data_IF_605466680181
#
_entry.id   IF_605466680181
#
_cell.length_a   1.000
_cell.length_b   1.000
_cell.length_c   1.000
_cell.angle_alpha   90.00
_cell.angle_beta   90.00
_cell.angle_gamma   90.00
#
_symmetry.space_group_name_H-M   'P 1'
#
loop_
_entity.id
_entity.type
_entity.pdbx_description
1 polymer ?
#
# COMPACT_ATOMS: atom_id res chain seq x y z
N UNK A 1 -16.38 39.72 -20.54
CA UNK A 1 -17.46 38.19 -20.23
C UNK A 1 -16.98 37.17 -20.17
N UNK A 2 -16.46 36.81 -21.96
CA UNK A 2 -15.74 35.75 -22.32
C UNK A 2 -13.73 36.03 -21.69
N UNK A 3 -13.22 37.73 -21.93
CA UNK A 3 -12.11 37.64 -21.69
C UNK A 3 -11.73 37.05 -20.28
N UNK A 4 -12.94 37.24 -19.02
CA UNK A 4 -12.27 37.23 -17.78
C UNK A 4 -12.29 35.16 -17.17
N UNK A 5 -13.40 34.76 -18.26
CA UNK A 5 -13.66 33.15 -18.40
C UNK A 5 -12.08 32.22 -18.57
N UNK A 6 -11.67 33.20 -19.88
CA UNK A 6 -10.69 32.44 -20.49
C UNK A 6 -9.50 33.07 -19.80
N UNK A 7 -9.26 34.33 -18.75
CA UNK A 7 -8.20 34.40 -17.70
C UNK A 7 -8.23 33.25 -16.74
N UNK A 8 -9.39 32.67 -16.36
CA UNK A 8 -9.63 32.17 -14.85
C UNK A 8 -8.90 30.46 -15.38
N UNK A 9 -9.43 30.17 -16.96
CA UNK A 9 -9.07 29.46 -17.24
C UNK A 9 -7.62 29.08 -17.34
N UNK A 10 -7.16 30.12 -17.89
CA UNK A 10 -5.26 29.81 -17.66
C UNK A 10 -4.40 29.63 -16.46
N UNK A 11 -5.18 30.66 -15.47
CA UNK A 11 -4.89 30.19 -14.05
C UNK A 11 -5.31 29.28 -13.69
N UNK A 12 -6.12 28.40 -14.16
CA UNK A 12 -6.01 27.17 -13.54
C UNK A 12 -4.87 25.73 -14.42
N UNK A 13 -4.53 26.58 -15.10
CA UNK A 13 -3.99 25.38 -16.04
C UNK A 13 -2.27 25.98 -15.64
N UNK A 14 -1.76 24.73 -14.46
CA UNK A 14 -0.44 24.98 -14.42
C UNK A 14 0.35 24.55 -16.03
N UNK A 15 1.39 25.50 -16.35
CA UNK A 15 1.79 24.81 -18.06
C UNK A 15 2.33 23.63 -17.84
N UNK A 16 2.28 22.33 -18.31
CA UNK A 16 2.82 20.83 -18.27
C UNK A 16 4.50 20.78 -18.00
N UNK A 17 5.16 21.94 -18.03
CA UNK A 17 6.20 22.35 -17.87
C UNK A 17 6.36 22.08 -16.30
N UNK A 18 5.65 23.00 -15.50
CA UNK A 18 5.61 23.69 -14.47
C UNK A 18 5.14 22.25 -13.32
N UNK A 19 4.39 21.71 -14.17
CA UNK A 19 3.80 19.86 -13.45
C UNK A 19 5.00 19.44 -13.60
N UNK A 20 6.05 19.47 -14.50
CA UNK A 20 6.94 17.69 -14.91
C UNK A 20 8.08 18.45 -13.98
N UNK A 21 8.33 19.74 -13.44
CA UNK A 21 9.30 20.29 -12.95
C UNK A 21 9.17 19.73 -11.66
N UNK A 22 7.90 20.18 -10.81
CA UNK A 22 7.53 19.52 -9.85
C UNK A 22 7.28 18.30 -9.15
N UNK A 23 7.22 17.65 -10.35
CA UNK A 23 7.25 16.13 -10.69
C UNK A 23 8.71 15.53 -9.88
N UNK A 24 9.52 15.98 -11.36
CA UNK A 24 11.11 16.16 -10.71
C UNK A 24 12.00 16.45 -8.91
N UNK A 25 11.55 17.57 -8.35
CA UNK A 25 11.49 18.04 -7.00
C UNK A 25 10.53 17.39 -6.08
N UNK A 26 9.82 16.79 -6.30
CA UNK A 26 9.35 15.34 -5.08
C UNK A 26 9.94 14.02 -6.07
N UNK A 27 10.57 13.73 -6.88
CA UNK A 27 10.95 12.57 -7.03
C UNK A 27 12.69 12.42 -6.89
N UNK A 28 13.18 13.85 -6.16
CA UNK A 28 14.20 13.89 -6.28
C UNK A 28 14.09 13.65 -4.35
N UNK A 29 12.94 14.47 -3.57
CA UNK A 29 13.06 14.10 -2.29
C UNK A 29 12.73 13.04 -2.34
N UNK A 30 11.89 12.45 -3.10
CA UNK A 30 11.27 10.77 -2.37
C UNK A 30 12.79 10.08 -2.54
N UNK A 31 13.22 9.97 -3.24
CA UNK A 31 14.60 9.34 -3.30
C UNK A 31 15.88 9.59 -2.55
N UNK A 32 16.21 10.79 -2.08
CA UNK A 32 17.24 11.34 -1.28
C UNK A 32 16.11 10.69 0.38
N UNK A 33 15.03 10.49 0.55
CA UNK A 33 14.03 9.81 2.08
C UNK A 33 14.61 7.93 1.79
N UNK A 34 14.29 7.85 0.90
CA UNK A 34 14.51 6.44 0.38
C UNK A 34 16.29 5.99 1.04
N UNK A 35 17.13 6.99 0.19
CA UNK A 35 18.69 6.67 0.44
C UNK A 35 19.07 7.06 2.14
N UNK A 36 18.52 7.96 2.60
CA UNK A 36 18.56 8.29 4.19
C UNK A 36 17.64 6.85 4.91
N UNK A 37 17.01 6.36 4.25
CA UNK A 37 16.35 5.68 4.92
C UNK A 37 17.42 3.65 4.98
N UNK A 38 18.00 3.97 3.92
CA UNK A 38 18.60 3.08 3.05
C UNK A 38 20.07 2.77 4.44
N UNK A 39 20.36 3.96 4.27
CA UNK A 39 21.58 4.06 5.43
C UNK A 39 21.28 3.79 6.61
N UNK A 40 20.22 4.41 7.24
CA UNK A 40 19.88 4.11 8.46
C UNK A 40 19.98 2.61 8.47
N UNK A 41 18.97 2.03 7.96
CA UNK A 41 19.05 0.79 7.70
C UNK A 41 20.13 -0.36 7.35
N UNK A 42 20.77 -0.10 7.22
CA UNK A 42 22.07 -1.16 6.68
C UNK A 42 23.07 -0.74 7.58
N UNK A 43 22.73 0.09 8.84
CA UNK A 43 23.56 0.02 10.13
C UNK A 43 22.99 -1.03 10.79
N UNK A 44 21.72 -1.51 10.68
CA UNK A 44 20.91 -2.41 11.60
C UNK A 44 20.21 -3.61 10.74
N UNK A 45 21.29 -4.09 9.71
CA UNK A 45 20.80 -5.12 8.74
C UNK A 45 20.88 -6.53 9.35
N UNK A 46 21.48 -6.50 10.49
CA UNK A 46 21.51 -8.34 11.11
C UNK A 46 20.21 -8.29 12.45
N UNK A 47 20.27 -6.75 12.79
CA UNK A 47 18.80 -6.78 13.66
C UNK A 47 17.65 -7.18 12.71
N UNK A 48 17.52 -6.17 11.34
CA UNK A 48 16.46 -6.54 10.69
C UNK A 48 16.22 -7.59 9.69
N UNK A 49 17.23 -8.26 9.62
CA UNK A 49 17.38 -9.90 9.23
C UNK A 49 16.96 -11.15 10.21
N UNK A 50 17.08 -10.97 11.03
CA UNK A 50 16.58 -11.42 12.27
C UNK A 50 15.41 -11.20 12.45
N UNK A 51 14.94 -9.74 12.45
CA UNK A 51 13.40 -9.90 12.41
C UNK A 51 12.72 -10.69 11.51
N UNK A 52 13.07 -10.39 10.53
CA UNK A 52 12.44 -11.01 8.55
C UNK A 52 12.09 -12.37 9.39
N UNK A 53 13.57 -13.34 9.94
CA UNK A 53 13.52 -14.68 9.90
C UNK A 53 12.52 -15.41 11.06
N UNK A 54 12.54 -14.17 12.03
CA UNK A 54 12.10 -14.77 13.51
C UNK A 54 10.48 -15.79 13.02
N UNK A 55 9.87 -15.27 12.10
CA UNK A 55 8.13 -16.55 11.80
C UNK A 55 8.78 -17.98 11.44
N UNK A 56 9.90 -17.77 10.87
CA UNK A 56 10.33 -18.94 9.95
C UNK A 56 10.90 -20.10 11.35
N UNK A 57 11.89 -19.25 12.13
CA UNK A 57 12.69 -19.41 13.29
C UNK A 57 11.36 -20.18 14.36
N UNK A 58 10.47 -19.65 14.49
CA UNK A 58 9.31 -20.38 15.20
C UNK A 58 8.06 -21.38 14.94
N UNK A 59 8.62 -21.65 13.33
CA UNK A 59 7.63 -22.85 12.91
C UNK A 59 8.98 -23.92 13.33
N UNK A 60 10.16 -23.38 12.97
CA UNK A 60 11.22 -24.74 13.45
C UNK A 60 11.79 -24.55 14.87
N UNK A 61 11.18 -24.06 16.28
CA UNK A 61 11.27 -24.10 17.11
C UNK A 61 11.71 -25.69 17.91
N UNK A 62 12.22 -26.14 18.33
CA UNK A 62 12.46 -27.66 18.76
C UNK A 62 13.30 -28.56 17.42
N UNK A 63 13.18 -28.11 16.71
CA UNK A 63 14.37 -29.41 15.97
C UNK A 63 15.50 -28.77 15.63
N UNK A 64 16.42 -29.86 15.89
CA UNK A 64 17.52 -29.57 15.81
C UNK A 64 18.28 -29.78 13.98
N UNK A 65 19.53 -28.71 13.48
CA UNK A 65 19.93 -28.80 12.90
C UNK A 65 19.48 -27.96 11.42
N UNK A 66 18.18 -27.27 11.46
CA UNK A 66 17.72 -26.53 10.53
C UNK A 66 18.69 -25.27 10.39
N UNK A 67 18.44 -24.80 9.40
CA UNK A 67 19.14 -23.63 8.59
C UNK A 67 18.85 -23.27 7.88
N UNK A 68 18.78 -21.72 7.50
CA UNK A 68 19.13 -21.53 6.38
C UNK A 68 20.43 -21.26 5.40
N UNK A 69 20.68 -21.81 4.18
CA UNK A 69 21.56 -22.31 3.42
C UNK A 69 21.55 -20.93 2.57
N UNK A 70 22.68 -20.37 2.19
CA UNK A 70 23.44 -19.50 0.84
C UNK A 70 24.11 -20.36 -0.35
N UNK A 71 24.10 -20.39 -1.20
CA UNK A 71 24.60 -21.03 -2.53
C UNK A 71 26.16 -20.43 -2.88
N UNK A 72 25.59 -18.87 -3.27
CA UNK A 72 26.92 -18.19 -3.66
C UNK A 72 27.65 -17.62 -2.92
N UNK A 73 28.65 -17.26 -3.09
CA UNK A 73 29.78 -16.75 -2.75
C UNK A 73 29.29 -15.10 -2.09
N UNK A 74 28.76 -14.49 -2.91
CA UNK A 74 28.34 -13.23 -2.87
C UNK A 74 26.80 -12.85 -2.62
N UNK A 75 25.88 -13.69 -2.31
CA UNK A 75 24.48 -13.98 -1.69
C UNK A 75 24.37 -13.39 -0.28
N UNK A 76 25.19 -13.41 0.43
CA UNK A 76 25.01 -13.27 1.54
C UNK A 76 24.56 -11.52 1.84
N UNK A 77 25.63 -11.21 1.16
CA UNK A 77 26.41 -9.57 1.13
C UNK A 77 25.05 -8.74 0.24
N UNK A 78 24.44 -9.44 -0.91
CA UNK A 78 23.95 -8.89 -1.48
C UNK A 78 22.30 -8.75 -0.75
N UNK A 79 21.92 -10.10 -0.22
CA UNK A 79 21.19 -10.19 0.52
C UNK A 79 20.92 -9.13 1.69
N UNK A 80 22.05 -8.65 2.46
CA UNK A 80 21.80 -7.82 3.56
C UNK A 80 21.77 -6.39 2.72
N UNK A 81 22.06 -6.33 1.64
CA UNK A 81 21.85 -4.62 0.86
C UNK A 81 20.34 -4.54 0.37
N UNK A 82 19.91 -5.93 -0.28
CA UNK A 82 18.31 -5.98 -0.43
C UNK A 82 17.72 -5.70 0.39
N UNK A 83 17.78 -5.95 1.65
CA UNK A 83 16.86 -6.02 3.23
C UNK A 83 17.08 -4.72 3.50
N UNK A 84 17.95 -3.94 3.59
CA UNK A 84 18.23 -2.99 4.23
C UNK A 84 17.96 -1.97 3.14
N UNK A 85 17.92 -1.66 1.67
CA UNK A 85 16.79 -1.25 0.86
C UNK A 85 15.43 -1.10 0.77
N UNK A 86 14.75 -2.52 0.99
CA UNK A 86 13.65 -2.74 1.14
C UNK A 86 13.58 -2.05 2.63
N UNK A 87 13.50 -2.66 3.69
CA UNK A 87 13.23 -1.73 4.86
C UNK A 87 13.37 -0.54 5.23
N UNK A 88 14.45 0.03 4.26
CA UNK A 88 15.16 1.97 4.14
C UNK A 88 13.58 2.20 3.68
N UNK A 89 12.85 1.60 2.24
CA UNK A 89 11.67 1.81 1.12
C UNK A 89 10.45 1.92 2.53
N UNK A 90 10.46 0.87 2.82
CA UNK A 90 9.19 1.27 4.71
C UNK A 90 9.70 1.72 5.32
N UNK A 91 10.86 2.26 5.82
CA UNK A 91 10.76 3.30 6.84
C UNK A 91 10.57 5.27 5.97
N UNK A 92 11.29 4.93 4.67
CA UNK A 92 10.83 6.28 4.18
C UNK A 92 9.68 6.50 3.51
N UNK A 93 8.95 5.18 3.77
CA UNK A 93 7.31 5.40 3.24
C UNK A 93 6.47 6.65 3.55
N UNK A 94 6.56 6.86 4.67
CA UNK A 94 5.74 8.29 5.03
C UNK A 94 6.43 9.32 4.54
N UNK A 95 7.37 9.78 4.18
CA UNK A 95 7.83 10.66 3.25
C UNK A 95 7.63 10.79 2.09
N UNK A 96 7.60 8.99 1.00
CA UNK A 96 7.54 9.73 -0.08
C UNK A 96 5.77 9.47 -0.03
N UNK A 97 5.04 8.88 0.41
CA UNK A 97 3.88 8.99 0.37
C UNK A 97 3.48 11.05 0.77
N UNK A 98 4.14 11.34 1.50
CA UNK A 98 3.73 13.17 1.43
C UNK A 98 3.85 14.00 0.30
N UNK A 99 5.36 13.31 -0.63
CA UNK A 99 5.13 13.54 -1.68
C UNK A 99 4.29 13.63 -2.58
N UNK A 100 4.27 12.27 -2.79
CA UNK A 100 2.75 11.98 -3.93
C UNK A 100 2.08 12.77 -3.55
N UNK A 101 1.16 12.50 -2.26
CA UNK A 101 0.14 13.79 -1.90
C UNK A 101 0.35 15.27 -1.87
N UNK A 102 1.19 15.56 -2.36
CA UNK A 102 1.67 17.28 -2.78
C UNK A 102 1.73 17.21 -3.96
N UNK A 103 1.96 16.45 -4.62
CA UNK A 103 2.20 16.34 -5.72
C UNK A 103 0.32 15.92 -6.72
N UNK A 104 -0.34 15.62 -5.73
CA UNK A 104 -1.54 15.58 -6.52
C UNK A 104 -2.21 16.51 -5.91
N UNK A 105 -2.06 16.96 -4.69
CA UNK A 105 -3.04 18.09 -4.10
C UNK A 105 -3.16 19.58 -4.86
N UNK A 106 -2.58 19.85 -5.83
CA UNK A 106 -2.45 20.84 -6.52
C UNK A 106 -3.49 20.68 -7.37
N UNK A 107 -3.85 19.50 -8.16
CA UNK A 107 -5.30 19.37 -8.39
C UNK A 107 -6.94 19.30 -8.15
N UNK A 108 -6.84 19.67 -6.46
CA UNK A 108 -7.64 19.78 -6.18
C UNK A 108 -7.81 21.27 -5.73
N UNK A 109 -9.32 21.54 -5.60
CA UNK A 109 -9.99 23.04 -5.35
C UNK A 109 -9.16 23.85 -3.91
N UNK A 110 -8.76 24.73 -3.82
CA UNK A 110 -8.08 25.08 -2.66
C UNK A 110 -9.05 25.35 -1.45
N UNK A 111 -10.08 25.07 -1.33
CA UNK A 111 -10.87 24.91 0.19
C UNK A 111 -10.89 23.25 0.28
N UNK A 112 -10.20 22.37 -0.19
CA UNK A 112 -10.24 21.18 -0.17
C UNK A 112 -8.91 20.64 0.83
N UNK A 113 -7.92 21.67 0.88
CA UNK A 113 -6.43 21.27 1.59
C UNK A 113 -6.53 20.64 3.17
N UNK A 114 -7.90 21.29 3.66
CA UNK A 114 -7.60 20.56 4.85
C UNK A 114 -8.37 19.07 5.13
N UNK A 115 -9.18 18.76 4.60
CA UNK A 115 -9.47 17.49 3.88
C UNK A 115 -8.29 15.99 3.84
N UNK A 116 -7.43 16.83 3.43
CA UNK A 116 -6.25 15.62 2.90
C UNK A 116 -5.55 15.40 4.67
N UNK A 117 -5.13 16.18 4.95
CA UNK A 117 -4.47 15.78 6.42
C UNK A 117 -5.15 14.32 7.04
N UNK A 118 -6.00 14.13 7.38
CA UNK A 118 -6.44 12.79 7.40
C UNK A 118 -5.83 11.44 6.28
N UNK A 119 -5.78 11.33 5.34
CA UNK A 119 -5.71 11.19 4.41
C UNK A 119 -4.13 10.70 4.48
N UNK A 120 -2.84 11.94 4.68
CA UNK A 120 -1.57 11.59 4.96
C UNK A 120 -1.45 11.24 6.21
N UNK A 121 -2.08 11.09 6.99
CA UNK A 121 -1.49 10.24 8.05
C UNK A 121 -2.62 8.81 8.14
N UNK A 122 -3.71 8.61 7.60
CA UNK A 122 -4.48 7.25 7.09
C UNK A 122 -3.28 6.36 6.84
N UNK A 123 -2.31 6.76 5.22
CA UNK A 123 -1.35 6.32 4.42
C UNK A 123 -0.46 5.49 5.17
N UNK A 124 0.53 5.65 6.03
CA UNK A 124 1.11 5.20 6.99
C UNK A 124 0.93 4.68 7.87
N UNK A 125 -0.28 4.83 8.43
CA UNK A 125 -1.16 3.84 9.04
C UNK A 125 -1.26 2.46 8.60
N UNK A 126 -2.12 2.50 7.43
CA UNK A 126 -2.82 1.58 6.36
C UNK A 126 -1.42 0.53 6.20
N UNK A 127 -0.34 1.37 5.65
CA UNK A 127 1.12 0.54 5.04
C UNK A 127 1.53 -0.16 6.23
N UNK A 128 1.73 0.28 7.65
CA UNK A 128 2.04 -0.20 8.66
C UNK A 128 0.78 -1.70 8.83
N UNK A 129 -0.34 -1.50 8.89
CA UNK A 129 -1.44 -2.48 8.96
C UNK A 129 -0.93 -3.20 8.33
N UNK A 130 -1.28 -3.20 6.80
CA UNK A 130 -0.88 -3.92 5.88
C UNK A 130 0.38 -5.18 6.12
N UNK A 131 1.54 -4.10 6.41
CA UNK A 131 2.85 -5.04 6.49
C UNK A 131 2.94 -5.94 7.43
N UNK A 132 2.40 -5.42 8.78
CA UNK A 132 1.94 -6.32 10.06
C UNK A 132 0.79 -7.52 10.06
N UNK A 133 -0.19 -7.22 8.85
CA UNK A 133 -0.64 -8.65 8.56
C UNK A 133 0.17 -9.54 8.26
N UNK A 134 0.84 -9.13 7.17
CA UNK A 134 1.15 -9.70 5.84
C UNK A 134 2.41 -10.73 7.33
N UNK A 135 3.31 -9.78 8.12
CA UNK A 135 4.03 -10.43 8.47
C UNK A 135 3.50 -11.46 9.93
N UNK A 136 2.82 -11.05 10.55
CA UNK A 136 2.33 -11.78 11.88
C UNK A 136 1.20 -13.02 11.45
N UNK A 137 0.36 -12.93 10.07
CA UNK A 137 -0.07 -13.60 10.02
C UNK A 137 -0.48 -14.63 8.50
N UNK A 138 -0.06 -13.74 7.38
CA UNK A 138 0.07 -14.30 6.41
C UNK A 138 1.36 -14.86 5.93
N UNK A 139 2.27 -14.56 6.51
CA UNK A 139 4.20 -15.29 6.36
C UNK A 139 4.02 -16.66 6.98
N UNK A 140 3.27 -16.48 8.66
CA UNK A 140 3.29 -18.06 9.33
C UNK A 140 2.25 -19.16 8.62
N UNK A 141 1.45 -18.39 8.33
CA UNK A 141 0.59 -19.43 7.34
C UNK A 141 1.05 -20.06 6.22
N UNK A 142 2.03 -18.99 5.65
CA UNK A 142 2.59 -19.68 4.25
C UNK A 142 3.34 -20.73 4.03
N UNK A 143 4.44 -20.42 5.60
CA UNK A 143 5.27 -21.31 6.07
C UNK A 143 4.93 -22.43 6.59
N UNK A 144 3.79 -22.39 7.35
CA UNK A 144 3.43 -23.93 7.53
C UNK A 144 2.99 -24.91 6.50
N UNK A 145 2.29 -24.30 5.61
CA UNK A 145 1.65 -24.53 4.48
C UNK A 145 3.16 -25.28 3.54
N UNK A 146 4.37 -24.50 3.21
CA UNK A 146 5.51 -25.28 2.63
C UNK A 146 6.25 -26.44 3.52
N UNK A 147 6.03 -26.07 4.52
CA UNK A 147 6.65 -27.00 5.58
C UNK A 147 5.83 -28.25 5.72
N UNK A 148 4.54 -28.18 5.61
CA UNK A 148 3.62 -29.44 4.96
C UNK A 148 3.66 -30.55 4.14
N UNK A 149 4.96 -29.73 3.46
CA UNK A 149 5.07 -31.30 2.07
C UNK A 149 6.66 -31.89 2.33
N UNK A 150 7.10 -31.58 3.85
CA UNK A 150 8.11 -32.45 4.20
C UNK A 150 7.78 -33.61 4.71
N UNK A 151 8.68 -34.75 4.51
CA UNK A 151 8.17 -36.33 4.82
C UNK A 151 9.98 -36.79 4.93
N UNK A 152 9.99 -36.46 6.19
CA UNK A 152 11.56 -36.88 6.91
C UNK A 152 11.57 -38.04 6.88
N UNK A 153 11.06 -38.98 6.83
CA UNK A 153 11.34 -40.55 7.01
C UNK A 153 11.43 -40.93 5.60
N UNK A 154 10.86 -39.78 4.40
CA UNK A 154 10.44 -41.08 2.76
C UNK A 154 9.01 -41.66 2.98
N UNK A 155 8.27 -41.41 1.31
CA UNK A 155 7.45 -42.38 1.17
C UNK A 155 7.77 -43.57 1.10
N UNK A 156 7.68 -44.78 1.47
CA UNK A 156 7.65 -46.26 1.35
C UNK A 156 8.86 -46.23 0.93
N UNK A 157 10.07 -46.50 1.82
CA UNK A 157 11.36 -46.25 1.87
C UNK A 157 11.96 -45.30 0.66
N UNK A 158 11.59 -44.66 0.36
CA UNK A 158 12.34 -43.27 -0.79
C UNK A 158 12.98 -42.40 -0.09
N UNK A 159 13.26 -40.94 -0.79
CA UNK A 159 14.65 -40.70 0.00
C UNK A 159 13.90 -39.34 1.01
N UNK A 160 13.88 -39.00 1.61
CA UNK A 160 13.32 -37.85 2.61
C UNK A 160 13.55 -36.62 1.76
N UNK A 161 12.23 -35.49 1.74
CA UNK A 161 12.21 -34.47 0.97
C UNK A 161 11.71 -33.16 2.82
N UNK A 162 13.04 -32.32 2.36
CA UNK A 162 13.22 -31.50 3.61
C UNK A 162 13.61 -30.23 3.08
N UNK A 163 12.81 -29.26 3.59
CA UNK A 163 12.76 -27.67 3.29
C UNK A 163 14.22 -27.39 3.55
N UNK A 164 15.15 -26.68 2.34
CA UNK A 164 16.04 -26.22 3.15
C UNK A 164 16.36 -24.96 2.05
N UNK A 165 15.62 -23.91 2.94
CA UNK A 165 15.31 -22.63 2.60
C UNK A 165 16.71 -21.66 2.28
N UNK A 166 17.00 -21.20 1.21
CA UNK A 166 17.49 -19.99 0.80
C UNK A 166 17.42 -19.06 1.36
N UNK A 167 18.33 -18.32 1.71
CA UNK A 167 18.32 -16.86 2.10
C UNK A 167 17.75 -15.90 1.51
N UNK A 168 18.32 -15.84 0.35
CA UNK A 168 18.03 -14.72 -0.78
C UNK A 168 16.18 -15.10 -1.34
N UNK A 169 16.27 -16.33 -1.52
CA UNK A 169 14.85 -16.37 -1.75
C UNK A 169 13.71 -16.24 -0.79
N UNK A 170 14.03 -16.93 0.60
CA UNK A 170 13.15 -16.77 1.65
C UNK A 170 13.00 -15.07 2.03
N UNK A 171 14.03 -14.20 1.95
CA UNK A 171 13.60 -12.56 2.43
C UNK A 171 13.29 -12.28 1.19
N UNK A 172 13.73 -12.69 -0.30
CA UNK A 172 12.63 -12.05 -1.50
C UNK A 172 11.59 -11.73 -1.05
N UNK A 173 11.17 -13.29 -0.55
CA UNK A 173 9.33 -13.62 -0.42
C UNK A 173 8.47 -13.07 0.65
N UNK A 174 9.43 -12.73 1.25
CA UNK A 174 9.15 -11.79 2.75
C UNK A 174 8.86 -10.23 2.29
N UNK A 175 10.00 -9.70 1.61
CA UNK A 175 9.98 -8.30 1.59
C UNK A 175 8.86 -8.47 0.11
N UNK A 176 8.81 -9.37 -0.59
CA UNK A 176 7.70 -8.59 -1.54
C UNK A 176 6.19 -9.29 -1.00
N UNK A 177 5.76 -9.76 -0.29
CA UNK A 177 4.83 -10.01 1.04
C UNK A 177 4.27 -8.89 1.88
N UNK A 178 5.37 -8.23 2.46
CA UNK A 178 5.59 -6.91 3.09
C UNK A 178 5.33 -5.68 2.46
N UNK A 179 5.83 -5.14 1.26
CA UNK A 179 5.54 -4.50 0.56
C UNK A 179 4.00 -4.30 -0.13
N UNK A 180 4.12 -5.64 -0.94
CA UNK A 180 2.64 -6.02 -1.75
C UNK A 180 1.52 -5.93 -0.67
N UNK A 181 1.13 -5.87 0.57
CA UNK A 181 0.20 -5.58 1.80
C UNK A 181 0.45 -4.55 2.40
N UNK A 182 1.68 -4.13 2.34
CA UNK A 182 1.39 -2.27 2.89
C UNK A 182 0.62 -1.72 1.35
N UNK A 183 1.23 -1.66 0.54
CA UNK A 183 0.99 -1.06 -0.87
C UNK A 183 -0.99 -1.29 -1.19
N UNK A 184 -1.21 -2.38 -0.86
CA UNK A 184 -2.58 -3.07 -1.68
C UNK A 184 -3.28 -2.37 -0.08
N UNK A 185 -3.22 -2.04 1.10
CA UNK A 185 -3.45 -1.57 2.56
C UNK A 185 -3.85 0.09 2.06
N UNK A 186 -3.28 0.90 0.58
CA UNK A 186 -3.49 2.10 0.44
C UNK A 186 -4.88 1.86 -0.61
N UNK A 187 -5.96 0.59 -1.25
CA UNK A 187 -6.65 0.94 -1.50
C UNK A 187 -7.90 1.70 -1.28
N UNK A 188 -8.45 1.47 -0.29
CA UNK A 188 -8.84 2.68 0.84
C UNK A 188 -9.17 3.87 0.37
N UNK A 189 -7.70 4.26 0.41
CA UNK A 189 -7.06 5.85 0.76
C UNK A 189 -7.56 6.04 -0.57
N UNK A 190 -7.08 5.41 -1.68
CA UNK A 190 -6.69 5.90 -3.16
C UNK A 190 -8.51 6.16 -3.70
N UNK A 191 -8.77 5.05 -3.53
CA UNK A 191 -10.36 4.97 -3.79
C UNK A 191 -11.20 5.98 -3.08
N UNK A 192 -11.16 6.02 -1.75
CA UNK A 192 -11.99 7.60 -0.93
C UNK A 192 -11.61 8.54 -1.40
N UNK A 193 -10.24 8.93 -1.72
CA UNK A 193 -9.64 10.25 -2.54
C UNK A 193 -10.35 10.63 -4.16
N UNK A 194 -10.35 9.47 -4.58
CA UNK A 194 -11.42 9.42 -6.18
C UNK A 194 -12.54 9.88 -6.25
N UNK A 195 -13.35 9.24 -5.27
CA UNK A 195 -14.58 9.82 -5.21
C UNK A 195 -14.80 10.38 -4.58
N UNK A 196 -13.73 11.47 -3.50
CA UNK A 196 -13.82 12.51 -2.89
C UNK A 196 -13.30 13.80 -4.38
N UNK A 197 -12.76 13.47 -5.22
CA UNK A 197 -12.68 14.04 -6.21
C UNK A 197 -13.61 14.10 -7.57
N UNK A 198 -15.20 13.20 -7.40
CA UNK A 198 -15.80 12.46 -8.43
C UNK A 198 -15.26 11.96 -9.49
N UNK A 199 -14.00 11.52 -9.71
CA UNK A 199 -13.80 10.38 -10.34
C UNK A 199 -14.32 8.97 -10.38
N UNK A 200 -14.89 8.51 -9.09
CA UNK A 200 -16.06 7.48 -9.10
C UNK A 200 -16.76 7.37 -7.75
N UNK A 201 -17.77 6.81 -8.02
CA UNK A 201 -19.19 6.80 -7.20
C UNK A 201 -19.25 5.66 -6.46
N UNK A 202 -19.20 5.16 -5.07
CA UNK A 202 -19.78 3.98 -4.10
C UNK A 202 -20.85 3.30 -4.63
N UNK A 203 -21.99 3.51 -5.95
CA UNK A 203 -22.58 2.82 -6.38
C UNK A 203 -21.86 2.61 -8.04
N UNK A 204 -21.00 3.02 -8.62
CA UNK A 204 -20.23 2.35 -9.56
C UNK A 204 -18.94 1.42 -9.38
N UNK A 205 -18.55 1.63 -8.04
CA UNK A 205 -17.68 0.68 -7.03
C UNK A 205 -18.33 -0.49 -7.06
N UNK A 206 -19.60 -0.40 -6.32
CA UNK A 206 -20.81 -1.70 -5.62
C UNK A 206 -20.65 -2.36 -7.28
N UNK A 207 -21.41 -1.78 -8.01
CA UNK A 207 -21.83 -2.54 -9.25
C UNK A 207 -20.73 -3.47 -9.95
N UNK A 208 -19.06 -3.50 -9.56
CA UNK A 208 -17.97 -3.58 -10.41
C UNK A 208 -17.94 -4.75 -9.50
N UNK A 209 -18.11 -5.38 -8.24
CA UNK A 209 -17.66 -6.22 -7.37
C UNK A 209 -17.05 -7.51 -7.90
N UNK A 210 -18.06 -8.30 -9.16
CA UNK A 210 -17.26 -9.45 -9.20
C UNK A 210 -15.88 -9.43 -10.07
N UNK A 211 -15.81 -7.58 -10.58
CA UNK A 211 -14.61 -7.54 -11.75
C UNK A 211 -13.11 -7.37 -10.46
N UNK A 212 -13.62 -6.48 -9.17
CA UNK A 212 -12.73 -6.42 -8.25
C UNK A 212 -12.30 -7.48 -7.40
N UNK A 213 -12.97 -8.68 -6.91
CA UNK A 213 -12.92 -10.08 -6.72
C UNK A 213 -11.56 -10.53 -7.90
N UNK A 214 -11.95 -10.74 -9.11
CA UNK A 214 -11.09 -11.01 -10.00
C UNK A 214 -9.91 -10.79 -9.91
N UNK A 215 -9.56 -8.92 -10.10
CA UNK A 215 -8.68 -8.68 -10.06
C UNK A 215 -7.55 -8.67 -8.82
N UNK A 216 -8.08 -8.85 -7.73
CA UNK A 216 -7.54 -9.14 -6.16
C UNK A 216 -7.14 -10.69 -6.58
N UNK A 217 -7.87 -11.40 -6.80
CA UNK A 217 -7.23 -13.24 -6.93
C UNK A 217 -5.68 -13.06 -7.70
N UNK A 218 -5.88 -12.11 -8.94
CA UNK A 218 -4.68 -12.17 -10.06
C UNK A 218 -3.68 -11.15 -9.38
N UNK A 219 -3.68 -9.92 -8.47
CA UNK A 219 -2.91 -9.02 -7.38
C UNK A 219 -2.32 -10.39 -6.45
N UNK A 220 -2.93 -10.79 -5.86
CA UNK A 220 -2.46 -12.42 -4.88
C UNK A 220 -1.70 -13.37 -5.70
N UNK A 221 -2.12 -13.73 -6.85
CA UNK A 221 -1.41 -14.71 -7.73
C UNK A 221 -0.26 -14.55 -8.12
N UNK A 222 0.00 -12.94 -8.14
CA UNK A 222 1.03 -12.41 -8.63
C UNK A 222 1.96 -12.04 -7.65
N UNK A 223 1.52 -11.73 -6.44
CA UNK A 223 2.42 -11.48 -5.14
C UNK A 223 2.63 -12.63 -4.44
N UNK A 224 2.08 -13.88 -4.58
CA UNK A 224 2.57 -15.04 -3.78
C UNK A 224 3.07 -16.62 -5.21
N UNK A 225 3.56 -17.43 -4.14
CA UNK A 225 3.56 -18.57 -5.04
C UNK A 225 2.40 -19.07 -5.09
N UNK A 226 2.30 -19.83 -6.25
CA UNK A 226 1.23 -20.64 -7.12
C UNK A 226 0.25 -21.20 -6.00
N UNK A 227 -0.28 -21.05 -4.79
CA UNK A 227 -0.62 -22.03 -3.87
C UNK A 227 -2.06 -21.22 -3.41
N UNK A 228 -3.29 -22.41 -3.63
CA UNK A 228 -4.57 -22.06 -2.48
C UNK A 228 -4.50 -21.30 -1.72
N UNK A 229 -3.62 -21.48 -0.83
CA UNK A 229 -3.56 -21.31 1.19
C UNK A 229 -2.79 -19.66 0.62
N UNK A 230 -1.96 -19.50 -0.06
CA UNK A 230 -1.03 -18.10 0.54
C UNK A 230 -2.07 -17.16 -0.35
N UNK A 231 -2.54 -17.32 -1.51
CA UNK A 231 -3.23 -16.80 -2.51
C UNK A 231 -4.59 -15.80 -2.02
N UNK A 232 -5.28 -17.56 -1.17
CA UNK A 232 -6.53 -16.89 -0.56
C UNK A 232 -6.25 -16.06 0.84
N UNK A 233 -5.40 -16.63 1.32
CA UNK A 233 -4.79 -15.32 2.31
C UNK A 233 -4.20 -14.33 2.22
N UNK A 234 -4.23 -13.86 0.95
CA UNK A 234 -3.72 -12.59 0.42
C UNK A 234 -5.62 -11.58 -0.23
N UNK A 235 -5.91 -12.79 -1.18
CA UNK A 235 -7.15 -12.13 -1.63
C UNK A 235 -8.30 -11.56 -1.04
N UNK A 236 -8.45 -12.12 0.86
CA UNK A 236 -9.56 -12.12 1.33
C UNK A 236 -9.46 -10.68 2.18
N UNK A 237 -8.11 -10.54 2.71
CA UNK A 237 -8.40 -8.90 3.51
C UNK A 237 -7.88 -7.92 2.38
N UNK A 238 -7.72 -8.29 0.97
CA UNK A 238 -8.05 -7.43 -0.31
C UNK A 238 -9.65 -6.91 -0.48
N UNK A 239 -10.20 -8.23 -0.72
CA UNK A 239 -11.87 -8.24 -0.46
C UNK A 239 -12.44 -7.15 0.49
N UNK A 240 -11.64 -7.55 1.94
CA UNK A 240 -12.29 -7.03 2.73
C UNK A 240 -12.18 -5.37 2.67
N UNK A 241 -10.79 -4.85 2.19
CA UNK A 241 -10.46 -3.78 1.91
C UNK A 241 -11.31 -2.47 1.13
N UNK A 242 -11.55 -3.56 -0.11
CA UNK A 242 -12.24 -3.14 -1.27
C UNK A 242 -13.97 -2.55 -0.57
N UNK A 243 -14.48 -3.53 -0.17
CA UNK A 243 -15.69 -3.30 0.58
C UNK A 243 -15.50 -1.88 1.57
N UNK A 244 -14.93 -1.71 2.44
CA UNK A 244 -14.26 -1.16 3.66
C UNK A 244 -14.21 0.46 2.34
N UNK A 245 -13.80 0.21 1.25
CA UNK A 245 -13.73 1.23 0.08
C UNK A 245 -14.83 1.65 -0.24
N UNK A 246 -15.88 0.89 -0.51
CA UNK A 246 -16.53 1.60 -0.82
C UNK A 246 -17.81 2.01 0.12
N UNK A 247 -17.58 1.55 1.67
CA UNK A 247 -18.01 2.10 2.78
C UNK A 247 -18.06 3.80 2.76
N UNK A 248 -16.06 4.34 3.00
CA UNK A 248 -15.49 5.50 2.77
C UNK A 248 -15.87 6.21 1.76
N UNK A 249 -16.30 5.71 0.57
CA UNK A 249 -17.19 6.68 -0.70
C UNK A 249 -17.99 6.95 -0.29
N UNK A 250 -19.18 5.86 0.07
CA UNK A 250 -20.37 6.57 0.13
C UNK A 250 -20.37 7.54 1.68
N UNK A 251 -19.44 7.70 2.55
CA UNK A 251 -19.41 8.52 3.84
C UNK A 251 -19.19 10.23 3.19
N UNK A 252 -18.15 9.79 2.05
CA UNK A 252 -17.77 10.95 1.52
C UNK A 252 -18.47 11.63 0.84
N UNK A 253 -19.29 10.77 -0.07
CA UNK A 253 -20.23 11.21 -1.28
C UNK A 253 -21.46 11.95 -0.54
N UNK A 254 -21.99 11.27 0.33
CA UNK A 254 -22.86 11.94 1.93
C UNK A 254 -22.59 12.98 2.04
N UNK A 255 -21.47 13.71 2.89
CA UNK A 255 -20.84 14.45 3.06
C UNK A 255 -20.42 16.01 2.10
N UNK A 256 -20.35 15.33 1.33
CA UNK A 256 -20.48 16.40 -0.06
C UNK A 256 -21.60 16.81 -0.77
N UNK A 257 -22.42 15.73 -0.66
CA UNK A 257 -23.73 16.21 -0.63
C UNK A 257 -24.59 17.49 0.22
N UNK A 258 -24.53 16.83 1.51
CA UNK A 258 -24.75 17.98 2.44
C UNK A 258 -24.03 19.35 2.86
N UNK A 259 -23.16 19.39 2.09
CA UNK A 259 -22.51 20.96 2.09
C UNK A 259 -22.76 21.52 0.63
N UNK A 260 -23.15 20.78 -0.24
CA UNK A 260 -23.81 21.29 -1.30
C UNK A 260 -25.23 22.30 -0.86
N UNK A 261 -25.65 21.10 -0.55
CA UNK A 261 -27.33 21.42 -0.32
C UNK A 261 -27.18 22.57 0.82
N UNK A 262 -26.30 22.82 1.66
CA UNK A 262 -26.33 24.02 3.29
C UNK A 262 -25.46 24.88 2.49
N UNK A 263 -24.67 24.82 1.17
CA UNK A 263 -24.09 26.09 0.57
C UNK A 263 -25.63 26.43 -0.36
N UNK A 264 -26.24 26.43 -0.69
CA UNK A 264 -27.29 26.07 -1.71
C UNK A 264 -28.50 26.99 -0.60
N UNK A 265 -28.60 26.29 0.14
CA UNK A 265 -29.76 26.96 1.23
C UNK A 265 -29.62 28.40 1.91
N UNK A 266 -28.04 28.82 2.01
CA UNK A 266 -27.32 29.79 2.02
C UNK A 266 -27.56 30.62 1.04
N UNK A 267 -27.15 30.29 -0.37
CA UNK A 267 -27.94 31.28 -1.45
C UNK A 267 -28.60 31.60 -1.40
N UNK A 268 -29.67 30.81 -1.40
CA UNK A 268 -31.42 30.96 -1.04
C UNK A 268 -31.59 32.07 -0.43
N UNK A 269 -31.06 31.64 0.74
CA UNK A 269 -31.57 32.37 1.86
C UNK A 269 -31.18 33.90 1.40
N UNK A 270 -29.13 34.23 1.31
CA UNK A 270 -29.47 35.40 1.07
C UNK A 270 -29.58 36.26 -0.12
N UNK A 271 -30.74 35.63 -0.81
CA UNK A 271 -31.57 36.04 -2.33
C UNK A 271 -32.61 36.84 -1.79
N UNK A 272 -33.09 36.55 -0.70
CA UNK A 272 -34.03 37.43 0.17
C UNK A 272 -34.21 38.67 -0.01
N UNK A 273 -34.77 39.62 -0.97
CA UNK A 273 -34.62 41.52 -0.94
C UNK A 273 -35.39 41.40 0.86
N UNK A 274 -34.88 42.07 1.96
CA UNK A 274 -35.90 42.60 3.04
C UNK A 274 -37.08 43.28 1.96
N UNK A 275 -38.16 42.55 2.00
CA UNK A 275 -39.47 43.24 1.80
C UNK A 275 -40.20 43.66 2.60
N UNK A 276 -39.93 45.08 3.21
CA UNK A 276 -41.01 45.55 3.89
C UNK A 276 -40.47 46.88 5.11
N UNK A 277 -40.32 48.19 4.79
CA UNK A 277 -40.24 48.93 5.58
C UNK A 277 -40.92 50.36 4.90
#
# INVERSE_FOLDING_TARGET
MDDDREAELEEGRMPLLDHLIELRNRLIWSIGAIMVGFLICYQFKERIYGFLVHPLAVIFEGQTGRHLIYTGLTEAFFTYVKVSFWAGLCLAFPAVASQIWKFVAPGLYKNERRAFYPYLFATPVLFAMGAALAYFVVIPIAWRFFVSFETPTGLDGGLPIVLEAKVNEYLSLVMTLLLGFGIAFQLPVLLTLMARVGLITSAGLASKRRYAIVIMFVVAAVLTPPDIISQTSLAVPLIILFEASIISCRMVEKARARREAEEEAELAGKGKPAAGA
#
